data_IF_037090080636
#
_entry.id   IF_037090080636
#
_cell.length_a   1.000
_cell.length_b   1.000
_cell.length_c   1.000
_cell.angle_alpha   90.00
_cell.angle_beta   90.00
_cell.angle_gamma   90.00
#
_symmetry.space_group_name_H-M   'P 1'
#
loop_
_entity.id
_entity.type
_entity.pdbx_description
1 polymer ?
#
# COMPACT_ATOMS: atom_id res chain seq x y z
N UNK A 1 33.52 14.25 -14.21
CA UNK A 1 33.57 14.04 -13.35
C UNK A 1 32.74 15.67 -12.19
N UNK A 2 32.92 16.98 -12.42
CA UNK A 2 32.23 18.24 -12.18
C UNK A 2 30.88 18.42 -11.97
N UNK A 3 30.07 17.79 -13.11
CA UNK A 3 28.75 17.25 -13.39
C UNK A 3 27.73 16.70 -12.51
N UNK A 4 28.96 15.53 -12.02
CA UNK A 4 28.20 14.30 -11.50
C UNK A 4 27.87 14.88 -9.79
N UNK A 5 29.16 16.03 -9.46
CA UNK A 5 29.38 16.29 -7.93
C UNK A 5 27.84 17.14 -8.13
N UNK A 6 27.90 18.48 -9.19
CA UNK A 6 26.98 19.26 -9.28
C UNK A 6 25.26 18.73 -9.37
N UNK A 7 25.00 17.73 -9.91
CA UNK A 7 23.95 17.25 -10.04
C UNK A 7 23.41 16.67 -8.36
N UNK A 8 24.67 15.86 -7.85
CA UNK A 8 24.28 15.26 -6.47
C UNK A 8 24.17 16.67 -5.37
N UNK A 9 24.83 17.61 -5.61
CA UNK A 9 24.55 18.07 -4.88
C UNK A 9 23.14 19.05 -5.02
N UNK A 10 22.82 19.87 -6.23
CA UNK A 10 21.18 20.17 -7.19
C UNK A 10 20.16 19.09 -5.65
N UNK A 11 20.16 17.70 -6.29
CA UNK A 11 19.69 16.93 -5.91
C UNK A 11 19.37 16.84 -4.35
N UNK A 12 20.96 16.85 -3.39
CA UNK A 12 20.65 17.17 -1.98
C UNK A 12 20.14 18.46 -1.56
N UNK A 13 19.77 19.08 -2.50
CA UNK A 13 19.28 20.69 -1.84
C UNK A 13 18.10 20.79 -2.18
N UNK A 14 17.26 19.97 -3.37
CA UNK A 14 15.81 19.31 -3.64
C UNK A 14 14.96 18.75 -2.82
N UNK A 15 15.83 17.84 -2.08
CA UNK A 15 15.70 16.72 -1.31
C UNK A 15 15.35 17.79 0.45
N UNK A 16 16.38 18.55 0.69
CA UNK A 16 16.05 19.42 2.12
C UNK A 16 15.17 19.99 1.44
N UNK A 17 14.84 20.67 0.35
CA UNK A 17 13.83 21.55 0.80
C UNK A 17 12.67 21.23 0.44
N UNK A 18 12.45 19.72 -0.19
CA UNK A 18 10.90 18.90 0.04
C UNK A 18 10.65 18.62 1.23
N UNK A 19 11.83 18.44 2.00
CA UNK A 19 11.42 17.84 4.05
C UNK A 19 11.06 18.93 4.34
N UNK A 20 11.13 20.45 3.93
CA UNK A 20 11.31 21.71 4.83
C UNK A 20 9.74 21.16 4.55
N UNK A 21 9.41 21.81 3.53
CA UNK A 21 8.16 21.83 2.45
C UNK A 21 7.10 21.03 3.01
N UNK A 22 7.05 19.74 3.74
CA UNK A 22 6.46 18.60 3.86
C UNK A 22 6.51 19.08 5.97
N UNK A 23 7.60 19.61 6.36
CA UNK A 23 7.45 19.79 7.31
C UNK A 23 6.68 20.68 8.07
N UNK A 24 6.31 22.19 7.07
CA UNK A 24 5.98 23.17 7.22
C UNK A 24 4.31 22.62 6.56
N UNK A 25 3.83 21.99 5.80
CA UNK A 25 2.86 21.72 5.73
C UNK A 25 2.32 20.54 6.48
N UNK A 26 2.81 20.00 6.83
CA UNK A 26 2.31 18.85 8.39
C UNK A 26 2.07 20.07 9.68
N UNK A 27 2.88 21.19 9.84
CA UNK A 27 2.31 22.10 11.12
C UNK A 27 1.24 22.86 10.36
N UNK A 28 0.93 22.99 9.31
CA UNK A 28 -0.11 24.27 8.92
C UNK A 28 -1.17 23.19 8.66
N UNK A 29 -1.39 21.61 8.65
CA UNK A 29 -2.55 20.55 8.65
C UNK A 29 -2.59 20.58 10.50
N UNK A 30 -1.92 20.17 11.57
CA UNK A 30 -2.20 19.85 12.55
C UNK A 30 -3.16 21.47 13.17
N UNK A 31 -2.91 22.41 12.47
CA UNK A 31 -3.85 24.47 12.87
C UNK A 31 -4.78 23.85 12.10
N UNK A 32 -5.08 23.18 11.07
CA UNK A 32 -6.43 22.83 10.35
C UNK A 32 -7.30 21.98 11.11
N UNK A 33 -7.99 22.37 12.34
CA UNK A 33 -8.98 20.91 12.65
C UNK A 33 -10.73 21.32 11.87
N UNK A 34 -10.96 20.58 11.07
CA UNK A 34 -12.08 20.64 10.76
C UNK A 34 -12.67 19.85 12.13
N UNK A 35 -14.28 20.87 12.15
CA UNK A 35 -14.87 20.26 13.19
C UNK A 35 -15.73 18.45 12.91
N UNK A 36 -15.34 17.32 13.79
CA UNK A 36 -15.53 16.28 13.14
C UNK A 36 -17.14 16.77 12.94
N UNK A 37 -17.25 15.52 12.02
CA UNK A 37 -18.84 14.99 11.50
C UNK A 37 -19.44 14.74 12.79
N UNK A 38 -20.75 14.85 12.77
CA UNK A 38 -21.67 13.81 14.18
C UNK A 38 -21.31 12.49 13.87
N UNK A 39 -21.24 11.61 15.16
CA UNK A 39 -21.39 10.19 15.16
C UNK A 39 -21.82 9.72 14.11
N UNK A 40 -23.13 9.99 14.07
CA UNK A 40 -24.27 9.46 13.21
C UNK A 40 -23.70 9.76 11.69
N UNK A 41 -23.23 10.71 11.37
CA UNK A 41 -22.90 10.54 10.23
C UNK A 41 -21.59 10.11 9.62
N UNK A 42 -20.34 9.79 10.56
CA UNK A 42 -19.71 9.43 10.40
C UNK A 42 -19.63 7.55 10.23
N UNK A 43 -21.05 6.76 11.29
CA UNK A 43 -21.17 5.85 11.07
C UNK A 43 -21.65 5.44 9.45
N UNK A 44 -22.84 6.16 9.33
CA UNK A 44 -23.07 6.07 7.90
C UNK A 44 -22.22 5.93 6.57
N UNK A 45 -20.87 6.98 6.84
CA UNK A 45 -20.12 7.36 5.91
C UNK A 45 -19.46 5.28 6.43
N UNK A 46 -19.03 4.86 7.54
CA UNK A 46 -18.26 3.98 7.49
C UNK A 46 -18.94 2.47 6.86
N UNK A 47 -20.42 2.42 6.83
CA UNK A 47 -21.57 1.64 5.98
C UNK A 47 -21.26 1.98 4.54
N UNK A 48 -21.01 2.86 3.92
CA UNK A 48 -21.11 3.38 2.73
C UNK A 48 -19.65 2.95 1.97
N UNK A 49 -18.64 3.39 3.34
CA UNK A 49 -17.03 2.44 2.50
C UNK A 49 -17.12 1.22 2.87
N UNK A 50 -17.72 0.60 3.90
CA UNK A 50 -17.90 -1.02 3.80
C UNK A 50 -18.50 -1.70 2.87
N UNK A 51 -19.54 -1.03 2.44
CA UNK A 51 -20.42 -1.89 1.17
C UNK A 51 -19.65 -1.27 -0.08
N UNK A 52 -18.71 -0.43 -0.89
CA UNK A 52 -18.27 0.20 -1.61
C UNK A 52 -16.99 -0.63 -1.33
N UNK A 53 -16.13 -0.96 -0.69
CA UNK A 53 -14.80 -1.82 -0.32
C UNK A 53 -15.27 -3.72 -0.79
N UNK A 54 -17.08 -4.16 -0.51
CA UNK A 54 -17.16 -5.39 -1.01
C UNK A 54 -17.59 -5.33 -2.08
N UNK A 55 -18.04 -4.09 -2.99
CA UNK A 55 -17.87 -4.16 -4.54
C UNK A 55 -16.58 -4.10 -5.31
N UNK A 56 -15.51 -3.67 -4.82
CA UNK A 56 -14.05 -2.86 -5.32
C UNK A 56 -13.58 -4.09 -5.23
N UNK A 57 -13.23 -5.21 -3.81
CA UNK A 57 -12.52 -6.00 -3.56
C UNK A 57 -13.25 -7.56 -3.40
N UNK A 58 -13.93 -8.03 -4.04
CA UNK A 58 -15.53 -8.94 -3.62
C UNK A 58 -14.27 -10.01 -3.05
N UNK A 59 -14.89 -11.17 -2.72
CA UNK A 59 -14.25 -12.35 -1.83
C UNK A 59 -13.15 -12.36 -1.13
N UNK A 60 -12.34 -13.20 -1.69
CA UNK A 60 -10.99 -13.50 -0.87
C UNK A 60 -10.24 -12.40 -0.79
N UNK A 61 -9.89 -10.56 -1.95
CA UNK A 61 -9.36 -9.96 -1.94
C UNK A 61 -9.62 -9.17 -1.23
N UNK A 62 -10.56 -8.64 -0.92
CA UNK A 62 -11.06 -7.98 0.79
C UNK A 62 -11.39 -8.74 1.92
N UNK A 63 -11.41 -9.77 1.82
CA UNK A 63 -10.79 -10.76 3.35
C UNK A 63 -9.55 -10.49 3.89
N UNK A 64 -9.55 -10.97 5.20
CA UNK A 64 -8.48 -11.18 6.22
C UNK A 64 -7.45 -12.28 5.38
N UNK A 65 -6.40 -12.06 5.28
CA UNK A 65 -5.78 -13.10 4.81
C UNK A 65 -5.27 -14.58 5.57
N UNK A 66 -5.70 -14.72 6.74
CA UNK A 66 -5.75 -15.48 8.18
C UNK A 66 -6.90 -15.83 8.24
N UNK A 67 -7.48 -15.13 7.18
CA UNK A 67 -9.59 -15.93 7.05
C UNK A 67 -9.61 -17.02 6.16
N UNK A 68 -8.26 -17.24 4.84
CA UNK A 68 -8.71 -17.60 3.89
C UNK A 68 -8.44 -19.61 3.78
N UNK A 69 -8.93 -20.12 3.02
CA UNK A 69 -8.85 -21.36 3.16
C UNK A 69 -7.47 -22.05 1.63
N UNK A 70 -6.92 -23.56 2.24
CA UNK A 70 -6.02 -23.70 0.76
C UNK A 70 -7.33 -23.69 -0.07
N UNK A 71 -8.41 -23.93 -0.06
CA UNK A 71 -9.33 -24.10 -1.79
C UNK A 71 -9.30 -22.82 -2.47
N UNK A 72 -9.27 -21.83 -1.44
CA UNK A 72 -8.65 -20.35 -2.30
C UNK A 72 -8.88 -20.30 -3.46
N UNK A 73 -9.90 -19.97 -4.35
CA UNK A 73 -9.19 -19.94 -5.96
C UNK A 73 -8.52 -18.65 -5.96
N UNK A 74 -7.35 -18.90 -6.73
CA UNK A 74 -6.14 -18.14 -6.85
C UNK A 74 -6.45 -17.75 -8.89
N UNK A 75 -6.12 -16.89 -8.84
CA UNK A 75 -5.98 -15.91 -10.04
C UNK A 75 -7.44 -15.53 -10.26
N UNK A 76 -7.36 -14.20 -11.16
CA UNK A 76 -8.43 -13.98 -11.89
C UNK A 76 -8.46 -13.63 -13.56
N UNK A 77 -9.28 -13.52 -13.66
CA UNK A 77 -9.17 -13.01 -15.56
C UNK A 77 -8.59 -12.01 -15.73
N UNK A 78 -8.83 -11.19 -15.16
CA UNK A 78 -8.11 -9.66 -15.03
C UNK A 78 -7.36 -8.90 -13.82
N UNK A 79 -6.21 -7.96 -14.46
CA UNK A 79 -5.37 -7.43 -13.37
C UNK A 79 -5.88 -6.88 -12.12
N UNK A 80 -6.15 -6.92 -10.95
CA UNK A 80 -6.48 -6.44 -9.54
C UNK A 80 -6.24 -4.91 -9.78
N UNK A 81 -7.05 -4.13 -10.30
CA UNK A 81 -7.44 -2.64 -9.90
C UNK A 81 -6.89 -1.95 -9.02
N UNK A 82 -7.72 -2.48 -8.11
CA UNK A 82 -7.65 -2.31 -6.75
C UNK A 82 -7.43 -3.27 -5.35
N UNK A 83 -7.08 -2.94 -4.27
CA UNK A 83 -6.38 -3.96 -3.30
C UNK A 83 -6.32 -3.41 -2.16
N UNK A 84 -6.83 -4.45 -0.94
CA UNK A 84 -7.11 -4.03 0.41
C UNK A 84 -5.78 -3.97 0.74
N UNK A 85 -5.41 -3.02 1.97
CA UNK A 85 -3.78 -2.29 2.46
C UNK A 85 -4.27 -2.67 3.98
N UNK A 86 -5.52 -2.66 4.49
CA UNK A 86 -5.86 -2.94 6.06
C UNK A 86 -7.06 -2.80 6.25
N UNK A 87 -6.90 -3.22 7.84
CA UNK A 87 -8.83 -2.36 8.09
C UNK A 87 -8.14 -0.68 8.61
N UNK A 88 -9.49 -0.19 8.14
CA UNK A 88 -10.01 1.24 9.19
C UNK A 88 -10.81 1.24 10.23
N UNK A 89 -10.21 1.50 11.14
CA UNK A 89 -11.01 2.07 12.26
C UNK A 89 -11.34 3.33 12.65
N UNK A 90 -11.91 4.16 11.91
CA UNK A 90 -12.09 5.78 12.91
C UNK A 90 -12.85 5.56 14.37
N UNK A 91 -13.78 4.32 14.15
CA UNK A 91 -14.74 4.58 15.52
C UNK A 91 -14.17 3.21 16.03
N UNK A 92 -14.39 3.35 17.72
CA UNK A 92 -14.45 1.85 18.50
C UNK A 92 -14.79 0.81 17.76
N UNK A 93 -16.28 0.79 17.39
CA UNK A 93 -17.55 -0.06 17.06
C UNK A 93 -17.65 0.15 15.89
N UNK A 94 -17.25 1.08 15.11
CA UNK A 94 -16.87 1.00 13.44
C UNK A 94 -15.66 0.96 12.66
N UNK A 95 -15.63 -0.39 11.58
CA UNK A 95 -14.31 -0.73 10.78
C UNK A 95 -15.12 -0.83 9.38
N UNK A 96 -14.25 -0.67 8.49
CA UNK A 96 -14.40 -1.32 7.22
C UNK A 96 -12.66 -1.39 6.32
N UNK A 97 -12.93 -2.73 5.20
CA UNK A 97 -11.62 -2.74 4.60
C UNK A 97 -11.30 -1.35 4.13
N UNK A 98 -9.73 -0.53 4.28
CA UNK A 98 -8.94 0.19 3.38
C UNK A 98 -8.34 -0.29 2.54
N UNK A 99 -9.59 0.38 0.77
CA UNK A 99 -8.91 -0.42 -0.25
C UNK A 99 -8.15 0.77 -1.18
N UNK A 100 -7.49 0.88 -2.02
CA UNK A 100 -6.68 1.82 -2.62
C UNK A 100 -6.39 0.83 -3.46
N UNK A 101 -6.82 2.18 -4.87
CA UNK A 101 -6.27 1.76 -6.52
C UNK A 101 -5.18 1.76 -6.84
N UNK A 102 -4.44 1.08 -7.74
CA UNK A 102 -2.71 1.06 -7.33
C UNK A 102 -2.81 0.27 -8.85
N UNK A 103 -2.86 -0.91 -9.48
CA UNK A 103 -2.45 -1.15 -10.56
C UNK A 103 -3.29 -0.72 -11.87
N UNK A 104 -2.46 0.07 -13.11
CA UNK A 104 -3.05 1.43 -14.01
C UNK A 104 -3.73 2.41 -13.43
N UNK A 105 -3.76 3.22 -12.21
CA UNK A 105 -4.53 4.11 -12.01
C UNK A 105 -3.16 4.90 -10.65
N UNK A 106 -2.42 4.34 -9.83
CA UNK A 106 -1.87 5.21 -9.27
C UNK A 106 -0.53 4.54 -8.72
N UNK A 107 0.01 4.73 -7.35
CA UNK A 107 1.47 4.73 -7.04
C UNK A 107 1.08 4.96 -5.25
N UNK A 108 1.57 3.43 -4.61
CA UNK A 108 1.36 3.58 -3.13
C UNK A 108 2.27 3.84 -2.14
N UNK A 109 2.29 5.48 -1.83
CA UNK A 109 3.63 5.75 -0.28
C UNK A 109 3.00 5.46 0.93
N UNK A 110 4.13 4.66 1.72
CA UNK A 110 3.99 4.60 2.93
C UNK A 110 4.84 5.39 3.57
N UNK A 111 4.75 6.55 4.43
CA UNK A 111 5.29 7.10 5.22
C UNK A 111 5.36 6.99 6.34
N UNK A 112 6.16 5.81 6.68
CA UNK A 112 6.67 5.37 7.90
C UNK A 112 7.99 4.54 7.71
N UNK A 113 8.85 4.52 9.18
CA UNK A 113 10.13 3.78 8.83
C UNK A 113 10.39 2.63 7.94
N UNK A 114 10.71 1.77 7.21
CA UNK A 114 11.43 1.28 6.46
C UNK A 114 11.77 -0.22 7.10
N UNK A 115 11.96 0.11 8.33
CA UNK A 115 12.70 -0.89 9.32
C UNK A 115 11.25 -1.05 10.13
N UNK A 116 10.07 -0.95 10.65
CA UNK A 116 8.93 -1.36 10.71
C UNK A 116 8.51 -2.53 10.04
N UNK A 117 8.17 -3.20 11.14
CA UNK A 117 8.23 -4.90 10.83
C UNK A 117 6.61 -4.49 10.28
N UNK A 118 5.94 -3.70 10.84
CA UNK A 118 4.44 -3.45 9.80
C UNK A 118 4.85 -2.96 8.23
N UNK A 119 5.66 -2.13 8.04
CA UNK A 119 5.45 -1.88 6.43
C UNK A 119 5.73 -2.73 5.77
N UNK A 120 6.82 -3.74 6.52
CA UNK A 120 7.12 -5.13 5.54
C UNK A 120 6.24 -6.06 5.64
N UNK A 121 5.27 -6.07 6.47
CA UNK A 121 4.06 -6.80 6.64
C UNK A 121 3.22 -6.37 5.59
N UNK A 122 2.70 -5.15 5.41
CA UNK A 122 2.02 -4.61 4.98
C UNK A 122 2.37 -4.74 2.85
N UNK A 123 3.88 -4.39 2.69
CA UNK A 123 4.08 -4.79 1.81
C UNK A 123 4.04 -6.28 0.91
N UNK A 124 4.18 -7.09 2.21
CA UNK A 124 4.33 -8.83 1.49
C UNK A 124 2.60 -9.27 1.70
N UNK A 125 1.62 -8.24 2.11
CA UNK A 125 0.40 -8.60 1.65
C UNK A 125 0.08 -7.97 0.82
N UNK A 126 0.69 -6.88 0.42
CA UNK A 126 0.03 -6.40 -1.00
C UNK A 126 0.64 -7.49 -2.23
N UNK A 127 1.74 -7.32 -2.15
CA UNK A 127 2.27 -8.26 -3.60
C UNK A 127 1.32 -9.71 -2.61
N UNK A 128 1.70 -10.43 -1.71
CA UNK A 128 0.97 -11.80 -2.07
C UNK A 128 -0.70 -11.98 -2.32
N UNK A 129 -1.44 -10.78 -2.50
CA UNK A 129 -2.98 -10.36 -2.75
C UNK A 129 -2.68 -10.37 -4.41
N UNK A 130 -1.76 -9.51 -4.96
CA UNK A 130 -1.55 -9.12 -6.10
C UNK A 130 -1.04 -10.24 -7.15
N UNK A 131 -0.58 -11.52 -6.31
CA UNK A 131 0.02 -12.55 -7.23
C UNK A 131 -0.58 -13.63 -7.09
N UNK A 132 -1.26 -13.40 -6.48
CA UNK A 132 -2.18 -14.55 -5.98
C UNK A 132 -3.80 -14.25 -6.92
N UNK A 133 -3.67 -12.87 -6.99
CA UNK A 133 -5.31 -12.10 -7.81
C UNK A 133 -4.55 -12.09 -9.16
N UNK A 134 -3.65 -11.50 -10.07
CA UNK A 134 -3.22 -11.52 -11.82
C UNK A 134 -3.18 -12.66 -11.89
N UNK A 135 -3.66 -12.92 -13.52
CA UNK A 135 -2.76 -13.75 -14.46
C UNK A 135 -1.88 -14.12 -14.18
N UNK A 136 -0.99 -15.60 -14.45
CA UNK A 136 0.09 -16.31 -14.38
C UNK A 136 0.56 -15.17 -15.55
N UNK A 137 2.46 -14.60 -15.36
CA UNK A 137 2.80 -13.77 -15.94
C UNK A 137 2.69 -12.53 -16.45
N UNK A 138 1.12 -12.10 -15.86
CA UNK A 138 1.12 -10.23 -16.35
C UNK A 138 1.87 -9.31 -15.21
N UNK A 139 2.59 -9.86 -13.72
CA UNK A 139 2.78 -9.06 -13.06
C UNK A 139 4.54 -9.43 -13.37
N UNK A 140 5.18 -8.20 -13.14
CA UNK A 140 6.51 -8.25 -12.90
C UNK A 140 6.95 -7.32 -11.78
N UNK A 141 7.79 -8.05 -10.89
CA UNK A 141 8.25 -7.52 -9.08
C UNK A 141 9.70 -6.93 -9.20
N UNK A 142 9.89 -5.72 -9.14
CA UNK A 142 10.85 -5.57 -8.90
C UNK A 142 11.43 -4.59 -7.44
N UNK A 143 12.19 -5.12 -6.78
CA UNK A 143 12.34 -4.61 -5.34
C UNK A 143 13.68 -4.11 -5.29
N UNK A 144 13.86 -2.72 -4.78
CA UNK A 144 14.85 -2.30 -4.38
C UNK A 144 14.77 -1.95 -2.58
N UNK A 145 15.92 -1.93 -2.01
CA UNK A 145 16.23 -1.88 -0.63
C UNK A 145 17.52 -0.93 -0.93
N UNK A 146 17.07 0.46 -0.03
CA UNK A 146 18.61 0.89 1.17
C UNK A 146 18.57 0.96 2.53
N UNK A 147 17.26 -0.12 2.88
CA UNK A 147 16.97 0.03 4.62
C UNK A 147 17.70 -1.18 5.04
N UNK A 148 18.28 -2.35 4.74
CA UNK A 148 18.77 -3.36 5.11
C UNK A 148 19.91 -4.08 4.01
N UNK A 149 20.12 -5.42 4.49
CA UNK A 149 20.90 -6.26 4.01
C UNK A 149 19.82 -7.49 3.05
N UNK A 150 19.48 -6.51 2.00
CA UNK A 150 18.28 -6.97 0.54
C UNK A 150 17.42 -8.40 1.50
N UNK A 151 15.76 -7.52 2.32
CA UNK A 151 15.22 -8.49 2.60
C UNK A 151 14.04 -9.60 1.20
N UNK A 152 14.77 -9.56 0.33
CA UNK A 152 14.21 -10.79 -1.26
C UNK A 152 15.22 -11.34 -1.73
N UNK A 153 15.86 -11.68 -0.83
CA UNK A 153 17.13 -13.41 -0.76
C UNK A 153 16.11 -14.24 -1.00
N UNK A 154 15.05 -14.39 -0.66
CA UNK A 154 14.26 -15.82 -0.41
C UNK A 154 13.17 -15.58 -1.19
N UNK A 155 12.80 -14.81 -2.06
CA UNK A 155 11.64 -15.18 -2.95
C UNK A 155 11.93 -15.36 -4.76
N UNK A 156 13.47 -14.82 -4.85
CA UNK A 156 14.15 -14.99 -6.66
C UNK A 156 14.83 -16.45 -6.63
N UNK A 157 15.08 -16.71 -5.61
CA UNK A 157 16.19 -17.54 -5.55
C UNK A 157 15.46 -19.45 -5.88
N UNK A 158 14.16 -19.05 -6.26
CA UNK A 158 13.50 -20.79 -6.27
C UNK A 158 12.49 -20.96 -7.70
N UNK A 159 12.62 -19.70 -8.18
CA UNK A 159 11.73 -19.88 -9.43
C UNK A 159 12.65 -21.03 -10.85
N UNK A 160 12.52 -22.28 -10.88
CA UNK A 160 12.96 -22.62 -12.07
C UNK A 160 12.34 -22.24 -13.17
N UNK A 161 13.45 -22.09 -14.02
CA UNK A 161 13.52 -21.63 -15.44
C UNK A 161 12.67 -22.21 -16.33
N UNK A 162 11.95 -22.21 -16.80
CA UNK A 162 10.96 -23.43 -17.88
C UNK A 162 11.79 -23.49 -19.01
N UNK A 163 12.39 -24.65 -19.25
CA UNK A 163 13.09 -25.83 -20.22
C UNK A 163 12.36 -25.48 -21.40
#
# INVERSE_FOLDING_TARGET
MANAKARIGQAAALHRQAVATVAAAAGALDDFRPAPPDQREQHDLVERLRAAAATLVPGWLGAPLDAQSEDTPLGGPLLPQFVRVGMAQPLDDARFPAVVPLLGTGHLTVDADARDPRVAGLLRALLLRLLAAAPAGSLLVRGVDAAGPGWFSGLLSRWPTPA
#
